data_IF_429044016673
#
_entry.id   IF_429044016673
#
_cell.length_a   1.000
_cell.length_b   1.000
_cell.length_c   1.000
_cell.angle_alpha   90.00
_cell.angle_beta   90.00
_cell.angle_gamma   90.00
#
_symmetry.space_group_name_H-M   'P 1'
#
loop_
_entity.id
_entity.type
_entity.pdbx_description
1 polymer ?
#
# COMPACT_ATOMS: atom_id res chain seq x y z
N UNK A 1 -12.40 28.10 10.04
CA UNK A 1 -12.80 27.17 9.05
C UNK A 1 -14.01 26.72 8.94
N UNK A 2 -14.88 26.29 10.04
CA UNK A 2 -16.17 25.78 10.32
C UNK A 2 -17.03 26.92 9.75
N UNK A 3 -16.91 28.05 9.40
CA UNK A 3 -17.83 29.05 8.86
C UNK A 3 -17.38 29.82 7.42
N UNK A 4 -16.48 29.35 7.03
CA UNK A 4 -15.79 29.40 6.01
C UNK A 4 -16.68 28.12 5.25
N UNK A 5 -16.99 27.12 5.59
CA UNK A 5 -17.60 25.79 5.30
C UNK A 5 -16.72 24.92 4.36
N UNK A 6 -15.70 25.07 4.64
CA UNK A 6 -14.28 23.97 3.88
C UNK A 6 -13.73 23.21 4.52
N UNK A 7 -13.72 22.06 4.36
CA UNK A 7 -13.27 20.67 4.98
C UNK A 7 -11.78 20.74 5.77
N UNK A 8 -11.41 20.75 6.56
CA UNK A 8 -9.67 20.86 7.33
C UNK A 8 -9.08 19.36 6.99
N UNK A 9 -8.10 19.55 6.33
CA UNK A 9 -6.84 18.50 6.89
C UNK A 9 -5.92 18.76 7.83
N UNK A 10 -5.80 18.01 8.85
CA UNK A 10 -4.69 18.10 10.28
C UNK A 10 -3.76 17.32 9.82
N UNK A 11 -2.14 17.85 9.29
CA UNK A 11 -1.39 16.75 9.25
C UNK A 11 0.13 17.26 10.51
N UNK A 12 -0.13 16.35 11.78
CA UNK A 12 0.08 16.36 12.89
C UNK A 12 1.59 14.96 12.70
N UNK A 13 2.30 15.42 14.43
CA UNK A 13 2.92 14.36 15.02
C UNK A 13 1.78 12.99 15.45
N UNK A 14 1.02 13.43 15.85
CA UNK A 14 -0.41 12.44 16.65
C UNK A 14 -1.26 13.68 16.77
N UNK A 15 -2.17 13.16 16.96
CA UNK A 15 -3.96 13.78 17.35
C UNK A 15 -4.34 13.43 17.92
N UNK A 16 -4.34 13.19 19.46
CA UNK A 16 -5.12 12.40 20.76
C UNK A 16 -6.07 13.09 21.44
N UNK A 17 -6.46 12.47 22.59
CA UNK A 17 -7.09 13.16 23.96
C UNK A 17 -8.55 13.83 23.35
N UNK A 18 -8.26 15.06 24.04
CA UNK A 18 -9.24 16.33 24.07
C UNK A 18 -9.63 16.90 22.47
N UNK A 19 -8.55 16.80 22.16
CA UNK A 19 -8.12 17.70 20.60
C UNK A 19 -9.17 16.43 19.26
N UNK A 20 -8.63 14.85 19.49
CA UNK A 20 -9.31 14.01 19.01
C UNK A 20 -11.00 14.19 19.18
N UNK A 21 -11.05 13.86 20.44
CA UNK A 21 -12.46 13.81 20.70
C UNK A 21 -13.55 14.97 20.17
N UNK A 22 -13.40 16.19 20.33
CA UNK A 22 -13.55 17.41 19.93
C UNK A 22 -13.91 17.85 18.67
N UNK A 23 -12.56 16.77 17.33
CA UNK A 23 -12.73 16.32 16.24
C UNK A 23 -13.75 15.45 15.63
N UNK A 24 -14.02 15.06 16.11
CA UNK A 24 -14.68 13.76 16.40
C UNK A 24 -15.97 13.85 16.48
N UNK A 25 -16.17 14.60 17.61
CA UNK A 25 -17.70 14.74 17.87
C UNK A 25 -18.38 15.59 16.62
N UNK A 26 -17.60 17.23 16.66
CA UNK A 26 -17.96 17.74 15.40
C UNK A 26 -17.76 17.33 13.99
N UNK A 27 -16.82 16.60 13.82
CA UNK A 27 -17.34 15.65 12.00
C UNK A 27 -19.12 15.52 12.09
N UNK A 28 -19.31 14.46 13.70
CA UNK A 28 -20.19 13.34 13.42
C UNK A 28 -21.21 14.39 13.79
N UNK A 29 -21.22 16.06 14.03
CA UNK A 29 -22.43 16.47 14.20
C UNK A 29 -22.74 17.31 12.44
N UNK A 30 -21.69 17.43 11.60
CA UNK A 30 -21.34 17.90 10.83
C UNK A 30 -21.13 19.43 10.72
N UNK A 31 -20.82 19.93 11.67
CA UNK A 31 -20.10 21.02 12.03
C UNK A 31 -18.61 21.53 11.37
N UNK A 32 -17.94 20.40 11.22
CA UNK A 32 -16.75 20.50 10.27
C UNK A 32 -16.33 19.70 9.78
N UNK A 33 -16.19 19.55 8.48
CA UNK A 33 -15.52 18.37 7.55
C UNK A 33 -13.91 18.02 7.88
N UNK A 34 -13.37 17.28 8.66
CA UNK A 34 -12.30 17.18 9.53
C UNK A 34 -11.92 16.24 9.30
N UNK A 35 -10.31 15.97 8.48
CA UNK A 35 -9.33 14.58 8.75
C UNK A 35 -8.37 15.64 9.22
N UNK A 36 -7.87 13.92 10.07
CA UNK A 36 -6.28 14.20 11.03
C UNK A 36 -5.56 12.80 10.13
N UNK A 37 -4.14 13.28 10.02
CA UNK A 37 -3.38 12.31 8.94
C UNK A 37 -1.93 12.58 10.31
N UNK A 38 -1.50 11.35 10.28
CA UNK A 38 -0.22 11.27 11.13
C UNK A 38 0.95 12.21 9.87
N UNK A 39 1.80 12.82 10.39
CA UNK A 39 2.73 13.44 9.86
C UNK A 39 3.60 12.56 9.31
N UNK A 40 4.89 12.65 7.69
CA UNK A 40 5.36 11.72 7.16
C UNK A 40 6.75 11.41 7.91
N UNK A 41 7.91 10.70 8.02
CA UNK A 41 8.90 10.74 8.65
C UNK A 41 8.76 10.47 10.33
N UNK A 42 9.92 10.84 10.44
CA UNK A 42 11.23 11.11 11.72
C UNK A 42 11.78 12.12 12.10
N UNK A 43 11.38 12.70 13.24
CA UNK A 43 12.85 13.84 13.85
C UNK A 43 12.87 15.20 12.72
N UNK A 44 14.15 15.64 12.38
CA UNK A 44 14.84 16.12 11.57
C UNK A 44 14.17 16.25 9.91
N UNK A 45 13.60 14.72 9.37
CA UNK A 45 13.17 14.22 8.27
C UNK A 45 11.81 14.91 7.85
N UNK A 46 10.93 14.86 9.47
CA UNK A 46 9.38 14.86 9.98
C UNK A 46 9.32 16.64 9.41
N UNK A 47 10.04 17.65 10.03
CA UNK A 47 10.08 18.72 9.88
C UNK A 47 10.51 19.08 8.39
N UNK A 48 11.34 18.59 8.09
CA UNK A 48 11.86 18.73 6.36
C UNK A 48 10.37 18.34 5.23
N UNK A 49 9.94 17.53 5.71
CA UNK A 49 8.45 17.09 5.08
C UNK A 49 7.48 17.76 5.35
N UNK A 50 7.03 18.21 6.18
CA UNK A 50 6.02 19.07 6.82
C UNK A 50 6.52 20.43 5.78
N UNK A 51 7.78 20.64 5.60
CA UNK A 51 7.94 22.28 5.41
C UNK A 51 8.00 22.39 3.56
N UNK A 52 8.36 20.74 3.76
CA UNK A 52 7.91 20.55 1.49
C UNK A 52 6.42 20.48 1.67
N UNK A 53 5.37 19.98 2.04
CA UNK A 53 3.66 20.17 2.28
C UNK A 53 3.49 21.50 2.49
N UNK A 54 4.45 22.42 3.61
CA UNK A 54 3.64 23.60 3.72
C UNK A 54 3.83 24.08 1.93
N UNK A 55 5.19 24.22 1.53
CA UNK A 55 5.51 25.36 0.59
C UNK A 55 4.61 24.91 -0.36
N UNK A 56 4.22 23.23 -0.62
CA UNK A 56 3.25 23.02 -1.94
C UNK A 56 1.98 23.73 -1.48
N UNK A 57 1.43 23.56 -0.44
CA UNK A 57 0.41 24.24 -0.17
C UNK A 57 0.17 25.99 -0.40
N UNK A 58 1.10 26.59 0.34
CA UNK A 58 1.20 27.87 0.40
C UNK A 58 1.22 27.66 2.14
N UNK A 59 0.89 26.95 3.03
CA UNK A 59 0.92 27.26 4.10
C UNK A 59 2.19 27.36 5.31
N UNK A 60 1.96 27.70 6.48
CA UNK A 60 3.56 27.35 7.48
C UNK A 60 2.90 26.51 8.52
N UNK A 61 4.31 25.51 8.52
CA UNK A 61 4.45 24.99 9.48
C UNK A 61 4.77 25.57 10.71
N UNK A 62 3.70 24.78 11.75
CA UNK A 62 3.15 25.92 12.82
C UNK A 62 4.24 24.73 14.16
N UNK A 63 5.33 25.11 14.26
CA UNK A 63 6.18 24.67 15.47
C UNK A 63 6.99 25.90 16.27
N UNK A 64 6.59 25.65 17.68
CA UNK A 64 7.34 26.31 18.54
C UNK A 64 8.63 26.47 18.51
N UNK A 65 9.78 25.96 17.66
CA UNK A 65 10.94 26.01 17.49
C UNK A 65 11.28 27.55 16.53
N UNK A 66 10.34 27.38 15.90
CA UNK A 66 10.12 28.98 14.73
C UNK A 66 9.28 30.29 15.61
N UNK A 67 8.84 29.94 16.78
CA UNK A 67 8.05 31.00 17.84
C UNK A 67 6.65 30.80 17.49
N UNK A 68 6.22 29.94 16.47
CA UNK A 68 4.83 29.39 16.48
C UNK A 68 3.97 28.59 17.34
N UNK A 69 2.72 29.03 17.60
CA UNK A 69 2.13 28.41 18.26
C UNK A 69 0.45 27.87 18.10
N UNK A 70 0.13 26.79 17.87
CA UNK A 70 -1.39 26.59 17.67
C UNK A 70 -2.12 27.63 18.14
N UNK A 71 -2.37 28.44 19.71
CA UNK A 71 -3.21 29.01 20.09
C UNK A 71 -3.03 30.26 19.41
N UNK A 72 -1.92 30.95 18.62
CA UNK A 72 -1.84 32.30 18.25
C UNK A 72 -2.00 31.82 16.06
N UNK A 73 -2.22 30.76 15.80
CA UNK A 73 -2.72 30.19 14.65
C UNK A 73 -3.69 30.41 13.81
N UNK A 74 -3.78 31.42 12.68
CA UNK A 74 -4.73 31.71 11.94
C UNK A 74 -5.08 31.50 10.45
N UNK A 75 -6.00 31.69 10.04
CA UNK A 75 -6.48 31.22 8.64
C UNK A 75 -5.25 31.85 7.51
N UNK A 76 -4.53 32.08 8.03
CA UNK A 76 -3.49 32.92 6.65
C UNK A 76 -2.09 31.51 7.00
N UNK A 77 -2.03 31.03 8.38
CA UNK A 77 -0.99 30.07 8.24
C UNK A 77 -1.40 28.50 7.63
N UNK A 78 -2.55 28.47 6.98
CA UNK A 78 -3.40 27.58 6.49
C UNK A 78 -3.01 27.47 5.05
N UNK A 79 -2.51 26.32 4.28
CA UNK A 79 -2.61 25.89 3.10
C UNK A 79 -3.48 25.77 2.27
N UNK A 80 -4.03 25.47 1.05
CA UNK A 80 -5.28 25.22 0.21
C UNK A 80 -4.37 24.00 -0.77
N UNK A 81 -5.14 23.51 -0.85
CA UNK A 81 -5.38 22.43 -2.29
C UNK A 81 -6.25 22.33 -3.18
N UNK A 82 -6.47 21.86 -3.92
CA UNK A 82 -7.57 21.54 -5.28
C UNK A 82 -8.48 20.58 -4.70
N UNK A 83 -8.06 19.74 -4.20
CA UNK A 83 -8.44 17.98 -3.91
C UNK A 83 -7.52 17.69 -3.06
N UNK A 84 -7.42 16.74 -2.24
CA UNK A 84 -6.93 15.72 -1.10
C UNK A 84 -7.65 15.00 -0.69
N UNK A 85 -6.76 13.31 -1.07
CA UNK A 85 -7.43 12.57 -1.59
C UNK A 85 -6.69 11.70 -0.19
N UNK A 86 -7.42 11.01 1.06
CA UNK A 86 -7.01 10.35 2.45
C UNK A 86 -7.41 8.90 1.52
N UNK A 87 -6.24 8.21 2.04
CA UNK A 87 -6.76 6.36 2.07
C UNK A 87 -5.97 6.09 3.13
N UNK A 88 -6.17 4.71 4.12
CA UNK A 88 -5.61 4.40 5.15
C UNK A 88 -3.66 4.47 5.03
N UNK A 89 -3.65 4.31 3.91
CA UNK A 89 -1.89 4.21 3.31
C UNK A 89 -1.43 5.56 3.18
N UNK A 90 -2.27 6.16 2.74
CA UNK A 90 -1.68 7.37 1.55
C UNK A 90 -2.62 8.63 1.88
N UNK A 91 -2.24 9.63 1.45
CA UNK A 91 -2.24 11.06 1.26
C UNK A 91 -2.09 11.64 0.18
N UNK A 92 -2.76 11.87 -0.62
CA UNK A 92 -2.88 13.02 -1.59
C UNK A 92 -2.94 14.33 -2.19
N UNK A 93 -1.43 15.00 -2.14
CA UNK A 93 -2.25 16.95 -2.60
C UNK A 93 -2.48 17.00 -3.61
N UNK A 94 -3.15 17.68 -4.28
CA UNK A 94 -3.52 17.81 -5.79
C UNK A 94 -3.41 19.50 -5.85
N UNK A 95 -2.94 19.63 -6.78
CA UNK A 95 -3.02 21.57 -7.04
C UNK A 95 -2.96 21.97 -6.20
N UNK A 96 -1.65 21.94 -4.88
CA UNK A 96 -1.98 22.74 -3.86
C UNK A 96 -1.09 24.85 -4.43
N UNK A 97 -1.88 25.43 -3.40
CA UNK A 97 -2.20 26.43 -3.91
C UNK A 97 -0.34 27.46 -3.43
N UNK A 98 0.07 26.81 -3.65
CA UNK A 98 1.88 27.49 -3.30
C UNK A 98 2.60 27.72 -4.48
N UNK A 99 3.14 29.00 -4.47
CA UNK A 99 3.71 29.82 -5.71
C UNK A 99 4.66 28.74 -6.28
N UNK A 100 4.92 28.67 -7.47
CA UNK A 100 5.82 27.84 -8.49
C UNK A 100 6.92 28.62 -8.31
N UNK A 101 7.20 29.28 -7.61
CA UNK A 101 8.72 29.81 -7.43
C UNK A 101 9.21 29.52 -6.27
N UNK A 102 8.35 29.45 -5.33
CA UNK A 102 9.04 28.67 -3.81
C UNK A 102 9.10 26.96 -3.58
N UNK A 103 7.90 26.43 -4.96
CA UNK A 103 8.19 25.26 -5.25
C UNK A 103 9.63 25.03 -6.18
N UNK A 104 9.50 25.49 -7.43
CA UNK A 104 10.86 25.72 -7.65
C UNK A 104 12.60 25.97 -6.82
N UNK A 105 12.46 26.81 -5.96
CA UNK A 105 13.46 26.91 -4.92
C UNK A 105 13.48 25.97 -3.92
N UNK A 106 12.44 25.25 -3.44
CA UNK A 106 12.93 24.15 -2.39
C UNK A 106 13.28 23.20 -3.82
N UNK A 107 12.80 22.48 -4.65
CA UNK A 107 13.04 21.93 -5.73
C UNK A 107 14.70 21.66 -5.48
N UNK A 108 15.43 22.87 -6.22
CA UNK A 108 16.40 23.02 -6.63
C UNK A 108 18.04 22.98 -4.71
N UNK A 109 16.83 23.91 -3.90
CA UNK A 109 17.53 22.90 -2.49
C UNK A 109 17.67 21.58 -2.31
N UNK A 110 16.89 21.06 -2.46
CA UNK A 110 16.75 19.95 -2.34
C UNK A 110 17.91 19.08 -3.55
N UNK A 111 18.00 19.31 -3.94
CA UNK A 111 19.27 19.37 -5.40
C UNK A 111 20.53 18.75 -4.72
N UNK A 112 20.66 20.24 -4.76
CA UNK A 112 21.89 20.96 -3.65
C UNK A 112 22.19 19.62 -2.63
N UNK A 113 21.36 19.46 -1.89
CA UNK A 113 21.82 18.42 -0.83
C UNK A 113 21.81 16.84 -1.47
N UNK A 114 21.41 16.94 -2.74
CA UNK A 114 21.53 15.61 -2.72
C UNK A 114 23.20 15.53 -3.64
N UNK A 115 23.41 16.58 -4.12
CA UNK A 115 25.26 16.45 -4.36
C UNK A 115 25.81 16.93 -3.11
N UNK A 116 25.97 17.32 -2.14
CA UNK A 116 26.50 17.63 -0.93
C UNK A 116 26.65 15.93 0.06
N UNK A 117 25.75 15.56 0.55
CA UNK A 117 25.75 14.49 0.83
C UNK A 117 26.28 13.10 0.50
N UNK A 118 27.49 12.62 1.41
CA UNK A 118 28.06 11.04 1.59
C UNK A 118 26.92 10.24 1.77
N UNK A 119 25.96 10.37 1.91
CA UNK A 119 25.47 9.35 2.91
C UNK A 119 24.50 8.65 1.64
N UNK A 120 24.61 7.60 1.34
CA UNK A 120 23.10 6.71 0.21
C UNK A 120 22.40 6.93 0.96
N UNK A 121 22.22 6.45 1.87
CA UNK A 121 21.05 6.57 2.47
C UNK A 121 19.77 7.85 2.49
N UNK A 122 20.58 8.71 2.76
CA UNK A 122 20.44 10.12 2.73
C UNK A 122 19.78 10.25 1.58
N UNK A 123 20.71 10.52 0.76
CA UNK A 123 20.37 10.71 -0.93
C UNK A 123 19.54 9.79 -1.78
N UNK A 124 18.91 8.87 -0.92
CA UNK A 124 17.87 8.27 -1.80
C UNK A 124 16.79 8.92 -0.90
N UNK A 125 16.74 8.99 0.40
CA UNK A 125 15.12 9.80 0.91
C UNK A 125 15.32 11.22 0.54
N UNK A 126 16.34 11.90 0.30
CA UNK A 126 16.33 13.44 -0.80
C UNK A 126 15.76 13.22 -2.00
N UNK A 127 16.19 12.15 -3.00
CA UNK A 127 15.49 11.58 -4.17
C UNK A 127 14.22 11.32 -3.84
N UNK A 128 13.59 11.05 -3.07
CA UNK A 128 12.00 10.48 -2.73
C UNK A 128 11.27 11.81 -2.70
N UNK A 129 11.84 12.85 -1.48
CA UNK A 129 10.96 14.26 -1.82
C UNK A 129 11.57 15.04 -2.49
N UNK A 130 12.31 15.01 -3.70
CA UNK A 130 12.49 15.59 -4.91
C UNK A 130 11.44 15.03 -5.81
N UNK A 131 11.08 13.48 -6.09
CA UNK A 131 10.16 13.20 -6.92
C UNK A 131 8.79 13.57 -6.62
N UNK A 132 8.52 13.40 -5.11
CA UNK A 132 7.17 14.41 -4.59
C UNK A 132 6.98 15.32 -4.86
N UNK A 133 7.80 16.75 -4.51
CA UNK A 133 7.92 17.42 -5.01
C UNK A 133 7.94 18.34 -6.68
N UNK A 134 8.56 17.40 -7.39
CA UNK A 134 8.76 17.99 -8.98
C UNK A 134 8.08 17.07 -9.61
N UNK A 135 7.47 15.98 -9.40
CA UNK A 135 7.10 14.97 -10.19
C UNK A 135 5.54 15.67 -10.56
N UNK A 136 5.24 15.99 -9.93
CA UNK A 136 3.36 16.33 -9.75
C UNK A 136 2.68 14.59 -9.53
N UNK A 137 1.54 15.08 -9.72
CA UNK A 137 0.53 13.48 -9.55
C UNK A 137 -0.17 13.18 -10.74
N UNK A 138 0.07 12.07 -11.05
CA UNK A 138 -0.99 11.37 -12.51
C UNK A 138 -2.06 11.13 -11.82
N UNK A 139 -2.99 10.79 -12.33
CA UNK A 139 -4.31 10.76 -12.31
C UNK A 139 -4.92 9.55 -12.97
N UNK A 140 -5.07 8.61 -13.07
CA UNK A 140 -5.94 7.37 -13.89
C UNK A 140 -7.30 7.41 -13.26
N UNK A 141 -8.12 7.60 -14.46
CA UNK A 141 -9.34 7.77 -14.20
C UNK A 141 -10.05 5.88 -14.63
N UNK A 142 -10.48 5.68 -13.93
CA UNK A 142 -10.98 3.89 -14.20
C UNK A 142 -12.62 4.31 -14.57
N UNK A 143 -13.13 3.36 -15.32
CA UNK A 143 -14.20 3.54 -15.67
C UNK A 143 -15.08 2.11 -16.47
N UNK A 144 -16.33 1.56 -15.75
CA UNK A 144 -16.81 0.53 -16.41
C UNK A 144 -18.61 0.56 -16.54
N UNK A 145 -19.10 -0.47 -17.04
CA UNK A 145 -20.73 -0.10 -17.43
C UNK A 145 -21.25 -0.90 -15.81
N UNK A 146 -20.85 -1.66 -14.88
CA UNK A 146 -21.36 -2.17 -13.35
C UNK A 146 -20.07 -1.37 -12.28
N UNK A 147 -20.70 -1.13 -10.90
CA UNK A 147 -19.81 -0.97 -9.88
C UNK A 147 -18.60 -2.11 -9.26
N UNK A 148 -19.20 -3.24 -9.73
CA UNK A 148 -18.54 -4.61 -9.39
C UNK A 148 -17.21 -4.42 -10.29
N UNK A 149 -17.80 -4.53 -11.75
CA UNK A 149 -16.20 -4.45 -12.51
C UNK A 149 -15.71 -3.33 -12.61
N UNK A 150 -15.80 -1.69 -12.12
CA UNK A 150 -14.95 -0.89 -11.75
C UNK A 150 -14.21 -1.18 -10.62
N UNK A 151 -15.19 -1.56 -9.94
CA UNK A 151 -13.74 -2.19 -8.33
C UNK A 151 -13.23 -2.88 -9.06
N UNK A 152 -13.13 -4.01 -9.93
CA UNK A 152 -12.03 -5.29 -10.17
C UNK A 152 -11.24 -4.04 -10.89
N UNK A 153 -11.30 -3.42 -12.10
CA UNK A 153 -10.57 -2.45 -12.59
C UNK A 153 -9.72 -1.91 -12.31
N UNK A 154 -10.40 -1.41 -11.00
CA UNK A 154 -9.60 -0.31 -10.06
C UNK A 154 -8.55 -1.41 -9.65
N UNK A 155 -8.74 -2.51 -8.44
CA UNK A 155 -7.87 -3.31 -8.20
C UNK A 155 -6.89 -3.57 -9.04
N UNK A 156 -7.31 -4.03 -10.19
CA UNK A 156 -6.04 -4.53 -11.26
C UNK A 156 -5.07 -3.46 -11.49
N UNK A 157 -5.42 -2.15 -11.46
CA UNK A 157 -4.75 -0.98 -11.66
C UNK A 157 -3.70 -0.37 -10.80
N UNK A 158 -4.31 -0.55 -9.54
CA UNK A 158 -3.28 -0.86 -8.02
C UNK A 158 -2.70 -1.78 -8.00
N UNK A 159 -2.77 -2.70 -8.48
CA UNK A 159 -1.85 -4.14 -8.24
C UNK A 159 -0.57 -3.95 -8.95
N UNK A 160 -0.94 -2.95 -10.70
CA UNK A 160 0.03 -2.78 -11.44
C UNK A 160 0.75 -1.99 -11.11
N UNK A 161 0.47 -0.79 -10.54
CA UNK A 161 0.73 0.51 -9.62
C UNK A 161 1.95 0.02 -8.70
N UNK A 162 1.74 -0.92 -7.78
CA UNK A 162 2.32 -1.81 -6.60
C UNK A 162 3.36 -2.65 -7.08
N UNK A 163 3.18 -3.34 -8.38
CA UNK A 163 4.27 -4.09 -8.65
C UNK A 163 5.16 -3.19 -9.52
N UNK A 164 4.51 -1.83 -9.99
CA UNK A 164 5.74 -1.19 -11.21
C UNK A 164 6.63 -0.81 -10.31
N UNK A 165 6.12 0.32 -8.55
CA UNK A 165 6.64 0.69 -7.70
C UNK A 165 8.21 -0.01 -7.09
N UNK A 166 7.63 -1.93 -6.93
CA UNK A 166 8.40 -2.72 -6.51
C UNK A 166 9.27 -2.73 -7.06
N UNK A 167 9.15 -2.75 -8.92
CA UNK A 167 10.14 -2.92 -9.71
C UNK A 167 11.05 -1.66 -10.16
N UNK A 168 10.61 -0.72 -9.45
CA UNK A 168 11.39 0.59 -10.21
C UNK A 168 12.43 0.30 -8.67
N UNK A 169 12.22 0.24 -7.53
CA UNK A 169 13.06 -0.22 -6.22
C UNK A 169 14.08 -0.85 -6.46
N UNK A 170 13.96 -2.34 -6.91
CA UNK A 170 14.43 -3.61 -6.57
C UNK A 170 15.22 -4.16 -7.99
N UNK A 171 14.45 -3.26 -9.25
CA UNK A 171 14.38 -4.45 -10.82
C UNK A 171 13.57 -5.06 -11.13
N UNK A 172 14.00 -6.27 -11.78
CA UNK A 172 12.49 -7.09 -11.88
C UNK A 172 13.54 -8.69 -12.67
N UNK A 173 12.96 -9.81 -12.29
CA UNK A 173 13.51 -11.23 -12.68
C UNK A 173 12.49 -12.06 -13.64
N UNK A 174 13.03 -12.81 -14.13
CA UNK A 174 12.07 -13.85 -14.89
C UNK A 174 10.22 -14.10 -13.68
N UNK A 175 9.42 -13.94 -14.65
CA UNK A 175 8.19 -14.53 -13.67
C UNK A 175 7.69 -16.23 -13.55
N UNK A 176 6.88 -15.60 -13.51
CA UNK A 176 6.12 -17.31 -13.22
C UNK A 176 6.51 -18.25 -12.05
N UNK A 177 7.38 -18.02 -11.21
CA UNK A 177 8.19 -18.82 -10.68
C UNK A 177 9.72 -18.89 -11.26
N UNK A 178 10.14 -18.69 -12.03
CA UNK A 178 11.33 -18.99 -12.50
C UNK A 178 12.49 -18.67 -11.91
N UNK A 179 12.33 -17.61 -11.16
CA UNK A 179 13.51 -16.90 -10.72
C UNK A 179 13.86 -18.03 -9.25
N UNK A 180 12.86 -18.02 -8.82
CA UNK A 180 12.96 -18.85 -7.11
C UNK A 180 13.77 -20.48 -7.67
N UNK A 181 13.10 -20.60 -8.80
CA UNK A 181 13.67 -22.02 -9.43
C UNK A 181 15.31 -21.67 -9.44
N UNK A 182 15.46 -20.68 -10.42
CA UNK A 182 17.27 -20.48 -10.38
C UNK A 182 17.54 -20.35 -9.49
N UNK A 183 17.04 -19.39 -8.16
CA UNK A 183 17.35 -19.26 -6.85
C UNK A 183 18.13 -20.93 -6.30
N UNK A 184 17.16 -21.91 -6.56
CA UNK A 184 17.75 -23.03 -6.02
C UNK A 184 18.69 -23.63 -6.42
N UNK A 185 18.59 -23.82 -7.90
CA UNK A 185 19.61 -24.15 -8.72
C UNK A 185 21.02 -24.22 -7.87
N UNK A 186 21.45 -22.50 -6.83
CA UNK A 186 22.36 -22.18 -6.60
C UNK A 186 22.56 -22.68 -5.39
N UNK A 187 21.67 -23.11 -4.57
CA UNK A 187 21.67 -23.74 -3.24
C UNK A 187 21.66 -25.29 -3.05
N UNK A 188 21.20 -25.66 -4.53
CA UNK A 188 20.93 -27.24 -4.31
C UNK A 188 22.28 -27.79 -3.64
N UNK A 189 23.43 -27.71 -3.66
CA UNK A 189 24.47 -28.50 -3.22
C UNK A 189 24.24 -27.85 -1.08
N UNK A 190 23.93 -26.77 -1.06
CA UNK A 190 24.16 -26.22 0.56
C UNK A 190 23.65 -27.31 1.99
N UNK A 191 24.16 -27.75 2.19
CA UNK A 191 24.33 -28.48 3.43
C UNK A 191 24.44 -27.86 5.18
N UNK A 192 23.65 -28.30 5.90
CA UNK A 192 24.03 -28.12 7.34
C UNK A 192 25.18 -28.96 7.56
N UNK A 193 25.32 -28.37 9.17
CA UNK A 193 25.89 -28.96 9.96
C UNK A 193 25.31 -30.68 10.59
N UNK A 194 24.59 -30.71 10.76
CA UNK A 194 23.75 -31.57 11.10
C UNK A 194 22.35 -31.88 10.23
N UNK A 195 21.95 -33.35 10.72
CA UNK A 195 20.91 -33.87 9.87
C UNK A 195 19.52 -32.85 9.94
N UNK A 196 18.79 -32.66 11.01
CA UNK A 196 17.79 -31.36 11.11
C UNK A 196 18.07 -30.01 10.13
N UNK A 197 19.05 -29.70 10.62
CA UNK A 197 19.38 -28.61 9.32
C UNK A 197 19.29 -28.73 8.00
N UNK A 198 19.79 -30.45 7.36
CA UNK A 198 19.73 -30.49 6.22
C UNK A 198 18.39 -30.85 5.82
N UNK A 199 17.21 -31.32 6.76
CA UNK A 199 16.09 -31.21 6.53
C UNK A 199 15.02 -30.12 5.99
N UNK A 200 15.40 -29.31 7.38
CA UNK A 200 14.86 -27.39 7.07
C UNK A 200 15.27 -27.24 5.91
N UNK A 201 16.53 -27.20 5.46
CA UNK A 201 17.22 -26.73 3.90
C UNK A 201 16.38 -27.45 2.92
N UNK A 202 16.18 -28.60 2.76
CA UNK A 202 15.14 -30.03 1.77
C UNK A 202 13.94 -29.19 1.77
N UNK A 203 13.26 -28.69 2.90
CA UNK A 203 11.91 -28.08 2.91
C UNK A 203 11.96 -26.20 2.80
N UNK A 204 12.81 -25.83 2.65
CA UNK A 204 12.94 -24.69 2.28
C UNK A 204 13.14 -24.41 0.58
N UNK A 205 14.12 -25.43 0.18
CA UNK A 205 14.47 -25.75 -1.12
C UNK A 205 12.71 -26.19 -1.81
N UNK A 206 12.13 -27.12 -1.08
CA UNK A 206 10.52 -27.40 -1.84
C UNK A 206 9.83 -26.66 -1.53
N UNK A 207 9.68 -25.60 -1.11
CA UNK A 207 9.29 -24.58 -0.68
C UNK A 207 9.32 -23.30 -1.88
N UNK A 208 10.83 -22.68 -2.37
CA UNK A 208 11.27 -22.62 -3.70
C UNK A 208 10.26 -22.84 -4.90
N UNK A 209 9.89 -23.85 -5.14
CA UNK A 209 8.97 -24.76 -6.33
C UNK A 209 7.84 -24.23 -6.40
N UNK A 210 7.19 -23.86 -5.49
CA UNK A 210 5.40 -23.53 -5.17
C UNK A 210 4.63 -22.83 -5.75
N UNK A 211 5.51 -21.72 -5.99
CA UNK A 211 5.00 -20.72 -6.84
C UNK A 211 4.87 -21.12 -8.37
N UNK A 212 5.86 -21.55 -9.15
CA UNK A 212 5.27 -22.36 -10.01
C UNK A 212 4.80 -23.43 -10.18
N UNK A 213 4.85 -24.42 -9.27
CA UNK A 213 3.89 -25.47 -9.57
C UNK A 213 2.66 -25.63 -9.32
N UNK A 214 2.12 -24.51 -8.45
CA UNK A 214 1.06 -23.55 -8.57
C UNK A 214 0.86 -22.87 -9.48
N UNK A 215 1.43 -22.03 -10.03
CA UNK A 215 0.84 -21.47 -11.61
C UNK A 215 0.56 -22.40 -12.24
N UNK A 216 1.17 -23.62 -12.55
CA UNK A 216 0.89 -24.60 -13.60
C UNK A 216 -0.18 -25.66 -12.92
N UNK A 217 -0.58 -25.80 -12.18
CA UNK A 217 -1.32 -26.51 -11.62
C UNK A 217 -2.78 -25.45 -11.81
N UNK A 218 -2.47 -24.31 -11.23
CA UNK A 218 -3.91 -23.43 -11.87
C UNK A 218 -4.20 -23.12 -13.31
N UNK A 219 -3.41 -23.29 -14.16
CA UNK A 219 -3.55 -23.90 -15.49
C UNK A 219 -4.38 -25.09 -16.36
N UNK A 220 -4.28 -25.90 -15.43
CA UNK A 220 -4.57 -27.49 -15.35
C UNK A 220 -3.64 -28.05 -16.36
N UNK A 221 -2.39 -28.00 -15.66
CA UNK A 221 -1.32 -28.86 -16.38
C UNK A 221 -0.23 -29.44 -15.27
N UNK A 222 0.32 -30.71 -16.01
CA UNK A 222 1.33 -31.54 -14.70
C UNK A 222 2.64 -30.60 -14.31
N UNK A 223 2.48 -30.17 -12.93
CA UNK A 223 3.49 -29.51 -12.38
C UNK A 223 4.85 -29.66 -12.34
N UNK A 224 5.18 -31.19 -12.32
CA UNK A 224 6.20 -31.93 -12.16
C UNK A 224 6.60 -31.86 -13.16
N UNK A 225 6.20 -32.05 -14.72
CA UNK A 225 6.60 -32.30 -15.89
C UNK A 225 7.30 -30.75 -16.03
N UNK A 226 6.57 -29.67 -16.09
CA UNK A 226 6.93 -28.26 -15.97
C UNK A 226 8.13 -28.10 -15.33
N UNK A 227 8.29 -28.34 -14.47
CA UNK A 227 9.21 -27.97 -13.14
C UNK A 227 10.30 -28.49 -13.79
N UNK A 228 10.30 -29.64 -14.00
CA UNK A 228 11.86 -30.38 -14.51
C UNK A 228 12.13 -29.82 -15.87
N UNK A 229 11.28 -29.39 -16.87
CA UNK A 229 11.70 -28.79 -18.50
C UNK A 229 12.24 -27.62 -17.73
N UNK A 230 11.61 -26.84 -16.78
CA UNK A 230 11.99 -25.30 -16.36
C UNK A 230 13.42 -25.32 -15.81
N UNK A 231 13.78 -26.56 -14.68
CA UNK A 231 14.96 -26.74 -13.71
C UNK A 231 16.30 -27.30 -15.17
N UNK A 232 15.98 -27.94 -15.94
CA UNK A 232 16.87 -28.15 -17.57
C UNK A 232 17.12 -27.31 -18.07
N UNK A 233 16.47 -25.64 -18.36
CA UNK A 233 16.62 -24.77 -18.88
C UNK A 233 17.40 -23.57 -18.26
N UNK A 234 18.36 -22.71 -19.05
CA UNK A 234 18.83 -21.78 -17.88
C UNK A 234 18.81 -20.37 -18.45
N UNK A 235 18.77 -19.30 -17.44
CA UNK A 235 19.01 -17.81 -17.67
C UNK A 235 17.36 -17.32 -17.36
N UNK A 236 16.76 -16.70 -18.28
CA UNK A 236 15.07 -16.94 -18.65
C UNK A 236 13.93 -17.70 -18.40
N UNK A 237 14.53 -18.83 -19.37
CA UNK A 237 13.92 -19.72 -19.73
C UNK A 237 12.74 -20.93 -18.82
N UNK A 238 11.50 -20.41 -19.06
CA UNK A 238 10.35 -20.65 -18.45
C UNK A 238 8.98 -21.30 -19.12
N UNK A 239 7.85 -21.46 -18.71
CA UNK A 239 6.58 -21.79 -18.73
C UNK A 239 5.85 -20.80 -19.10
N UNK A 240 5.02 -20.25 -20.16
CA UNK A 240 3.78 -18.81 -19.85
C UNK A 240 2.93 -19.96 -20.05
N UNK A 241 1.97 -20.09 -19.16
CA UNK A 241 1.26 -20.88 -18.54
C UNK A 241 -0.71 -20.43 -18.97
N UNK A 242 -0.27 -19.38 -20.08
CA UNK A 242 -1.39 -18.55 -20.80
C UNK A 242 -1.73 -19.69 -22.16
N UNK A 243 -0.51 -19.61 -22.44
CA UNK A 243 -0.55 -20.57 -23.98
C UNK A 243 0.24 -21.87 -23.82
N UNK A 244 0.91 -22.54 -23.24
CA UNK A 244 1.23 -23.59 -23.15
C UNK A 244 2.40 -23.70 -23.41
N UNK A 245 3.45 -22.67 -23.79
CA UNK A 245 4.70 -22.18 -24.80
C UNK A 245 6.00 -22.47 -23.65
N UNK A 246 6.90 -22.70 -23.58
CA UNK A 246 7.97 -22.59 -23.09
C UNK A 246 9.08 -21.76 -23.82
N UNK A 247 9.83 -20.20 -23.48
CA UNK A 247 10.55 -19.83 -24.07
C UNK A 247 11.10 -18.51 -22.53
N UNK A 248 11.93 -17.41 -23.43
CA UNK A 248 12.78 -16.51 -22.75
C UNK A 248 11.25 -15.89 -21.83
N UNK A 249 11.21 -15.82 -20.40
CA UNK A 249 10.07 -15.40 -19.81
C UNK A 249 10.08 -13.52 -20.03
N UNK A 250 11.37 -13.12 -19.71
CA UNK A 250 11.59 -11.55 -20.11
C UNK A 250 10.80 -11.25 -21.63
N UNK A 251 11.12 -11.77 -22.72
CA UNK A 251 11.60 -11.67 -23.72
C UNK A 251 9.89 -11.87 -23.83
N UNK A 252 9.05 -12.50 -23.68
CA UNK A 252 7.57 -13.03 -23.77
C UNK A 252 6.91 -11.66 -23.04
N UNK A 253 7.32 -10.70 -21.88
CA UNK A 253 7.02 -9.70 -20.84
C UNK A 253 6.28 -10.38 -19.82
N UNK A 254 7.05 -11.68 -19.17
CA UNK A 254 6.01 -12.15 -18.27
C UNK A 254 7.34 -12.04 -17.11
N UNK A 255 7.40 -11.21 -16.34
CA UNK A 255 8.09 -10.38 -15.35
C UNK A 255 7.69 -9.82 -13.67
N UNK A 256 8.60 -10.52 -13.38
CA UNK A 256 8.48 -10.36 -11.08
C UNK A 256 8.80 -9.16 -11.00
N UNK A 257 8.55 -8.41 -9.95
CA UNK A 257 9.28 -7.75 -9.03
C UNK A 257 10.40 -8.19 -8.24
N UNK A 258 11.39 -7.87 -8.14
CA UNK A 258 12.54 -8.67 -7.63
C UNK A 258 12.13 -8.41 -6.06
N UNK A 259 11.77 -7.50 -5.49
CA UNK A 259 11.52 -6.93 -4.19
C UNK A 259 10.15 -7.86 -3.63
N UNK A 260 8.99 -7.96 -4.53
CA UNK A 260 8.45 -8.93 -4.47
C UNK A 260 8.38 -10.65 -3.84
N UNK A 261 9.22 -11.17 -5.35
CA UNK A 261 9.93 -12.18 -4.97
C UNK A 261 10.76 -12.71 -3.94
N UNK A 262 11.29 -11.53 -3.45
CA UNK A 262 12.26 -11.55 -2.54
C UNK A 262 11.55 -11.82 -0.90
N UNK A 263 11.02 -10.14 -1.01
CA UNK A 263 10.19 -10.37 0.76
C UNK A 263 9.08 -11.62 0.78
N UNK A 264 8.48 -12.46 -0.58
CA UNK A 264 7.42 -13.10 0.18
C UNK A 264 8.57 -14.93 0.58
N UNK A 265 9.86 -14.92 -0.27
CA UNK A 265 10.50 -16.17 0.44
C UNK A 265 10.87 -15.84 1.68
N UNK A 266 11.15 -14.37 2.04
CA UNK A 266 11.71 -14.20 2.98
C UNK A 266 10.65 -13.57 4.16
N UNK A 267 9.30 -13.27 4.20
CA UNK A 267 8.29 -13.53 4.93
C UNK A 267 8.07 -14.62 5.26
N UNK A 268 7.90 -15.66 4.12
CA UNK A 268 7.67 -16.87 4.65
C UNK A 268 8.36 -17.76 5.40
N UNK A 269 9.48 -17.86 5.29
CA UNK A 269 10.41 -18.29 5.90
C UNK A 269 10.58 -17.98 7.76
N UNK A 270 10.19 -16.17 7.71
CA UNK A 270 10.22 -15.60 9.17
C UNK A 270 8.92 -16.46 9.92
N UNK A 271 7.75 -16.74 9.02
CA UNK A 271 6.57 -16.78 9.79
C UNK A 271 6.54 -18.43 10.27
N UNK A 272 6.96 -19.12 8.97
CA UNK A 272 7.57 -20.60 9.13
C UNK A 272 8.55 -20.76 10.65
N UNK A 273 9.72 -20.16 10.74
CA UNK A 273 10.33 -20.60 11.57
C UNK A 273 9.86 -20.13 12.59
N UNK A 274 8.72 -19.42 12.85
CA UNK A 274 8.46 -18.57 14.12
C UNK A 274 7.43 -19.76 14.63
N UNK A 275 6.70 -20.30 13.66
CA UNK A 275 5.87 -21.33 13.33
C UNK A 275 6.05 -22.41 14.46
N UNK A 276 7.19 -23.09 13.26
CA UNK A 276 7.56 -24.11 14.22
C UNK A 276 8.40 -24.37 15.62
N UNK A 277 8.89 -23.20 16.06
CA UNK A 277 9.47 -22.74 17.18
C UNK A 277 8.03 -22.90 18.51
N UNK A 278 7.07 -22.88 17.80
CA UNK A 278 6.15 -23.47 19.12
C UNK A 278 5.71 -24.08 19.31
N UNK A 279 4.74 -24.41 20.73
CA UNK A 279 4.40 -25.92 21.17
C UNK A 279 2.57 -25.62 21.05
N UNK A 280 1.73 -24.33 20.86
CA UNK A 280 1.18 -23.73 20.57
C UNK A 280 0.21 -22.75 20.16
N UNK A 281 -0.53 -22.37 18.93
CA UNK A 281 -0.71 -21.15 18.12
C UNK A 281 -2.36 -21.01 19.14
N UNK A 282 -2.52 -19.56 19.36
CA UNK A 282 -3.74 -19.29 20.13
C UNK A 282 -4.46 -18.27 18.98
N UNK A 283 -5.75 -18.51 18.28
CA UNK A 283 -6.12 -17.76 17.15
C UNK A 283 -7.73 -17.64 17.89
N UNK A 284 -8.32 -16.82 17.19
CA UNK A 284 -9.85 -16.29 17.12
C UNK A 284 -10.88 -17.39 16.89
N UNK A 285 -11.80 -18.00 17.46
CA UNK A 285 -12.46 -19.10 16.68
C UNK A 285 -13.33 -18.54 15.50
N UNK A 286 -13.65 -19.11 14.71
CA UNK A 286 -14.40 -18.47 13.46
C UNK A 286 -15.54 -17.93 13.67
N UNK A 287 -15.94 -16.63 14.00
CA UNK A 287 -18.01 -16.34 14.48
C UNK A 287 -18.35 -17.12 13.36
N UNK A 288 -19.13 -17.87 13.42
CA UNK A 288 -20.29 -18.49 12.81
C UNK A 288 -21.39 -17.17 12.38
N UNK A 289 -21.02 -17.20 11.30
CA UNK A 289 -21.89 -15.91 10.29
C UNK A 289 -23.42 -16.79 9.61
N UNK A 290 -24.16 -17.19 10.83
CA UNK A 290 -25.29 -17.46 11.01
C UNK A 290 -26.08 -16.40 10.84
N UNK A 291 -27.06 -16.48 9.86
CA UNK A 291 -28.30 -15.12 9.70
C UNK A 291 -29.06 -14.75 10.87
N UNK A 292 -28.75 -13.48 11.54
CA UNK A 292 -29.54 -13.19 12.70
C UNK A 292 -31.25 -14.01 12.37
N UNK A 293 -31.77 -14.34 13.04
CA UNK A 293 -33.68 -14.54 12.60
C UNK A 293 -34.05 -13.48 12.48
N UNK A 294 -34.44 -13.21 11.52
CA UNK A 294 -35.22 -11.84 11.13
C UNK A 294 -36.30 -11.67 12.12
N UNK A 295 -35.48 -10.59 12.64
CA UNK A 295 -36.77 -9.63 13.29
C UNK A 295 -38.15 -9.72 13.31
N UNK A 296 -39.22 -10.77 13.91
CA UNK A 296 -40.19 -10.69 13.02
C UNK A 296 -41.01 -9.49 13.70
N UNK A 297 -41.77 -8.80 12.01
CA UNK A 297 -42.71 -8.40 11.87
C UNK A 297 -43.92 -8.21 12.94
N UNK A 298 -43.67 -7.07 13.53
CA UNK A 298 -44.21 -6.32 14.81
C UNK A 298 -44.99 -5.26 14.19
N UNK A 299 -46.03 -5.67 13.40
CA UNK A 299 -46.84 -4.59 12.42
C UNK A 299 -48.37 -5.19 12.11
N UNK A 300 -49.02 -5.36 12.96
CA UNK A 300 -50.67 -5.99 12.87
C UNK A 300 -51.15 -5.56 14.27
N UNK A 301 -51.65 -4.67 14.59
CA UNK A 301 -52.84 -4.46 15.23
C UNK A 301 -53.47 -2.71 15.23
N UNK A 302 -54.22 -2.50 14.24
CA UNK A 302 -54.67 -1.21 14.72
C UNK A 302 -55.85 -1.08 13.38
N UNK A 303 -56.69 -1.50 13.42
CA UNK A 303 -57.63 -1.34 12.50
C UNK A 303 -59.40 -1.77 12.97
N UNK A 304 -59.69 -1.50 13.87
CA UNK A 304 -61.10 -1.76 14.06
C UNK A 304 -62.39 -0.19 14.15
N UNK A 305 -62.78 0.15 13.59
CA UNK A 305 -64.08 0.82 13.37
C UNK A 305 -64.76 1.30 11.68
N UNK A 306 -65.54 1.17 11.46
CA UNK A 306 -66.41 1.64 10.51
C UNK A 306 -67.41 1.52 10.37
N UNK A 307 -68.37 1.13 10.63
CA UNK A 307 -69.83 0.61 10.19
C UNK A 307 -70.52 2.07 9.91
N UNK A 308 -71.55 1.66 8.46
CA UNK A 308 -72.47 2.97 8.33
C UNK A 308 -72.48 2.82 6.60
N UNK A 309 -73.26 2.67 5.70
CA UNK A 309 -74.15 2.90 5.83
C UNK A 309 -74.54 3.39 4.30
N UNK A 310 -75.71 2.81 3.44
CA UNK A 310 -76.80 3.16 2.51
C UNK A 310 -76.60 4.51 1.98
N UNK A 311 -76.55 4.36 0.56
CA UNK A 311 -77.54 4.34 -0.29
C UNK A 311 -76.84 3.93 -2.11
#
# INVERSE_FOLDING_TARGET
>A
VAKAGKPLLIIAEDVEGEALATLVVNSIRGIIKVCAVKAPGFGDRRKAMLQDIAILTGATVIAEEVGLSLEKATLNELGTAKKIQITKEETTVIDGAGSESDIKGRVEQIRSQIEETTSDYDKEKLQERLAKLAGGVAVIQVGAATEVEMKEKKARVEDALHATRAAVEEGIVAGGGVALVRALQKVKDLTGSNHDQDVGIGIARRAMEEPLRQIVGNAGDEASVVLHKVEDGEGNYGYNAATGEYGDMVAMGILDPTKVTRFALQNAASVAGLMITTEAMVAEEPKDDSPMPGGGDMGGMGGMGGMGGMM
#
